data_IF_129442449830
#
_entry.id   IF_129442449830
#
_cell.length_a   1.000
_cell.length_b   1.000
_cell.length_c   1.000
_cell.angle_alpha   90.00
_cell.angle_beta   90.00
_cell.angle_gamma   90.00
#
_symmetry.space_group_name_H-M   'P 1'
#
loop_
_entity.id
_entity.type
_entity.pdbx_description
1 polymer ?
#
# COMPACT_ATOMS: atom_id res chain seq x y z
N UNK A 1 14.91 -28.69 -5.43
CA UNK A 1 13.75 -27.63 -4.92
C UNK A 1 12.71 -27.87 -5.08
N UNK A 2 11.73 -27.77 -3.87
CA UNK A 2 10.74 -28.22 -4.02
C UNK A 2 10.01 -26.87 -4.75
N UNK A 3 8.64 -27.12 -5.83
CA UNK A 3 7.87 -25.73 -5.97
C UNK A 3 7.37 -24.68 -5.37
N UNK A 4 7.36 -25.48 -3.56
CA UNK A 4 6.75 -24.83 -2.65
C UNK A 4 8.03 -23.88 -1.82
N UNK A 5 9.14 -24.73 -1.48
CA UNK A 5 10.27 -23.69 -1.12
C UNK A 5 10.60 -22.28 -1.99
N UNK A 6 10.25 -22.70 -3.32
CA UNK A 6 10.86 -21.56 -3.96
C UNK A 6 9.51 -20.43 -3.70
N UNK A 7 8.62 -21.07 -3.74
CA UNK A 7 7.08 -20.17 -3.33
C UNK A 7 7.34 -19.38 -2.06
N UNK A 8 7.80 -19.52 -1.15
CA UNK A 8 8.02 -19.40 0.67
C UNK A 8 9.04 -18.35 -0.21
N UNK A 9 10.00 -18.00 -0.57
CA UNK A 9 11.45 -17.65 -0.61
C UNK A 9 10.20 -16.59 -1.39
N UNK A 10 9.69 -16.51 -2.42
CA UNK A 10 9.58 -15.58 -3.10
C UNK A 10 7.96 -14.67 -2.28
N UNK A 11 7.44 -15.28 -1.12
CA UNK A 11 6.58 -14.62 0.07
C UNK A 11 7.35 -13.88 0.60
N UNK A 12 8.54 -14.29 1.18
CA UNK A 12 9.06 -13.59 1.66
C UNK A 12 10.05 -12.44 1.28
N UNK A 13 10.88 -12.65 0.34
CA UNK A 13 10.79 -11.15 -0.33
C UNK A 13 9.31 -10.23 -0.94
N UNK A 14 8.57 -10.48 -1.20
CA UNK A 14 7.49 -9.55 -1.32
C UNK A 14 6.95 -9.00 0.23
N UNK A 15 7.08 -9.53 1.40
CA UNK A 15 6.72 -9.12 2.57
C UNK A 15 7.96 -8.51 3.04
N UNK A 16 8.93 -8.52 2.46
CA UNK A 16 9.89 -7.95 2.55
C UNK A 16 10.10 -6.44 2.03
N UNK A 17 9.99 -6.62 0.64
CA UNK A 17 9.89 -5.41 0.09
C UNK A 17 7.90 -4.89 0.20
N UNK A 18 7.02 -4.99 0.76
CA UNK A 18 6.21 -4.34 1.15
C UNK A 18 6.12 -3.88 2.00
N UNK A 19 7.07 -4.67 2.56
CA UNK A 19 6.95 -3.74 4.25
C UNK A 19 7.88 -2.06 4.40
N UNK A 20 9.25 -1.86 3.28
CA UNK A 20 9.75 -1.35 3.05
C UNK A 20 8.84 0.06 2.23
N UNK A 21 7.85 -0.87 1.46
CA UNK A 21 7.18 -0.01 0.24
C UNK A 21 5.90 1.23 1.58
N UNK A 22 5.36 0.54 2.48
CA UNK A 22 4.96 0.51 3.14
C UNK A 22 5.13 1.53 4.30
N UNK A 23 6.44 1.46 4.83
CA UNK A 23 7.68 2.62 5.56
C UNK A 23 7.48 3.57 4.56
N UNK A 24 7.75 3.56 3.47
CA UNK A 24 8.10 5.01 2.51
C UNK A 24 6.92 5.42 2.57
N UNK A 25 5.26 5.15 2.05
CA UNK A 25 3.87 5.48 2.58
C UNK A 25 3.82 6.16 3.59
N UNK A 26 4.25 5.51 4.84
CA UNK A 26 3.94 6.38 6.28
C UNK A 26 4.73 7.60 5.82
N UNK A 27 5.81 7.72 5.95
CA UNK A 27 6.55 9.40 5.39
C UNK A 27 6.38 9.78 4.51
N UNK A 28 5.66 9.58 3.38
CA UNK A 28 5.07 10.73 1.97
C UNK A 28 3.85 11.03 2.77
N UNK A 29 2.84 9.95 3.64
CA UNK A 29 1.74 10.99 3.80
C UNK A 29 1.97 11.59 4.77
N UNK A 30 2.90 11.99 5.69
CA UNK A 30 2.98 13.19 6.64
C UNK A 30 3.93 14.07 5.34
N UNK A 31 4.28 14.06 4.69
CA UNK A 31 4.93 15.10 3.66
C UNK A 31 3.72 15.90 3.14
N UNK A 32 2.57 14.83 2.59
CA UNK A 32 1.40 15.08 2.22
C UNK A 32 0.41 16.24 2.59
N UNK A 33 0.66 15.43 3.70
CA UNK A 33 -0.23 16.40 5.05
C UNK A 33 0.19 18.09 4.56
N UNK A 34 1.39 17.92 4.68
CA UNK A 34 1.64 19.50 4.62
C UNK A 34 2.17 20.31 3.05
N UNK A 35 1.93 19.37 1.87
CA UNK A 35 2.06 19.66 0.29
C UNK A 35 0.83 19.09 0.12
N UNK A 36 -0.35 19.24 0.37
CA UNK A 36 -1.09 17.81 -0.44
C UNK A 36 -1.97 18.40 -1.80
N UNK A 37 -1.28 19.00 -2.91
CA UNK A 37 -1.15 18.78 -4.56
C UNK A 37 0.07 18.95 -4.46
N UNK A 38 1.10 18.28 -4.12
CA UNK A 38 1.99 17.64 -4.64
C UNK A 38 2.38 16.52 -5.35
N UNK A 39 2.06 16.50 -6.66
CA UNK A 39 2.26 15.35 -7.86
C UNK A 39 2.50 14.40 -7.47
N UNK A 40 4.26 14.47 -6.94
CA UNK A 40 5.08 13.36 -6.94
C UNK A 40 5.06 12.79 -5.82
N UNK A 41 4.48 13.30 -4.88
CA UNK A 41 4.16 12.58 -3.56
C UNK A 41 2.90 11.47 -3.85
N UNK A 42 1.63 12.15 -4.36
CA UNK A 42 0.79 11.50 -5.13
C UNK A 42 0.99 10.27 -5.91
N UNK A 43 1.97 10.65 -6.59
CA UNK A 43 2.46 9.60 -8.01
C UNK A 43 3.11 8.36 -6.97
N UNK A 44 3.97 8.84 -6.05
CA UNK A 44 4.68 8.14 -5.35
C UNK A 44 3.92 6.78 -4.82
N UNK A 45 3.34 7.78 -4.27
CA UNK A 45 2.17 6.84 -3.20
C UNK A 45 1.57 5.50 -3.81
N UNK A 46 0.46 6.30 -4.63
CA UNK A 46 -0.06 5.44 -5.58
C UNK A 46 0.73 4.41 -6.16
N UNK A 47 2.33 4.66 -6.82
CA UNK A 47 3.07 3.40 -7.13
C UNK A 47 3.34 2.29 -6.07
N UNK A 48 3.73 3.00 -4.86
CA UNK A 48 3.67 1.68 -3.69
C UNK A 48 2.60 1.16 -3.70
N UNK A 49 1.49 1.19 -3.58
CA UNK A 49 0.11 0.43 -3.16
C UNK A 49 0.15 0.16 -4.48
N UNK A 50 0.16 0.26 -5.38
CA UNK A 50 0.08 -0.50 -6.65
C UNK A 50 1.44 -1.80 -6.56
N UNK A 51 2.34 -1.69 -6.31
CA UNK A 51 3.18 -2.78 -6.29
C UNK A 51 2.77 -3.81 -5.04
N UNK A 52 2.11 -3.35 -4.10
CA UNK A 52 1.89 -4.23 -3.01
C UNK A 52 0.52 -5.05 -3.64
N UNK A 53 -0.74 -4.11 -3.82
CA UNK A 53 -1.67 -5.03 -4.76
C UNK A 53 -1.36 -5.90 -5.35
N UNK A 54 -0.45 -5.75 -6.07
CA UNK A 54 0.04 -7.13 -7.52
C UNK A 54 0.74 -7.96 -7.00
N UNK A 55 1.20 -7.99 -5.86
CA UNK A 55 2.01 -8.94 -4.81
C UNK A 55 0.94 -9.84 -4.03
N UNK A 56 0.34 -9.13 -3.56
CA UNK A 56 -1.39 -9.22 -2.72
C UNK A 56 -1.86 -10.30 -3.59
N UNK A 57 -2.23 -10.31 -4.58
CA UNK A 57 -3.10 -10.69 -5.70
C UNK A 57 -2.53 -11.78 -5.99
N UNK A 58 -1.06 -11.42 -6.02
CA UNK A 58 -0.06 -13.30 -7.10
C UNK A 58 -0.01 -13.69 -5.62
N UNK A 59 -0.21 -13.51 -4.51
CA UNK A 59 -0.01 -14.43 -3.61
C UNK A 59 -1.37 -15.11 -2.60
N UNK A 60 -2.79 -14.34 -3.34
CA UNK A 60 -4.05 -14.84 -2.96
C UNK A 60 -4.68 -14.15 -2.08
N UNK A 61 -3.77 -12.54 -1.19
CA UNK A 61 -4.20 -12.35 -0.59
C UNK A 61 -5.53 -11.05 -0.72
N UNK A 62 -6.50 -11.59 -1.17
CA UNK A 62 -7.47 -10.53 -2.24
C UNK A 62 -8.10 -9.56 -1.41
N UNK A 63 -8.63 -9.86 0.57
CA UNK A 63 -9.01 -8.43 0.94
C UNK A 63 -7.77 -7.51 0.86
N UNK A 64 -6.36 -7.58 0.95
CA UNK A 64 -5.10 -6.56 0.91
C UNK A 64 -5.03 -6.15 -0.47
N UNK A 65 -5.54 -6.77 -1.74
CA UNK A 65 -5.19 -6.59 -3.07
C UNK A 65 -6.70 -5.58 -3.12
N UNK A 66 -7.71 -6.00 -2.82
CA UNK A 66 -9.16 -4.99 -2.83
C UNK A 66 -8.96 -3.86 -2.12
N UNK A 67 -8.25 -3.74 -0.91
CA UNK A 67 -8.09 -2.11 -0.08
C UNK A 67 -6.97 -1.38 -1.04
N UNK A 68 -5.65 -2.30 -1.12
CA UNK A 68 -4.87 -1.51 -1.87
C UNK A 68 -5.56 -0.84 -3.21
N UNK A 69 -6.41 -1.41 -4.17
CA UNK A 69 -6.79 -0.80 -5.34
C UNK A 69 -7.94 0.16 -4.79
N UNK A 70 -8.79 -0.23 -4.04
CA UNK A 70 -9.79 1.15 -4.01
C UNK A 70 -8.81 2.81 -3.22
N UNK A 71 -7.57 2.42 -2.12
CA UNK A 71 -6.77 3.50 -1.66
C UNK A 71 -6.31 3.85 -3.43
N UNK A 72 -5.42 3.13 -3.26
CA UNK A 72 -4.94 3.55 -5.35
C UNK A 72 -5.81 4.66 -5.93
N UNK A 73 -7.17 3.94 -6.30
CA UNK A 73 -7.83 4.61 -7.07
C UNK A 73 -8.32 6.07 -6.34
N UNK A 74 -8.39 6.04 -5.16
CA UNK A 74 -8.08 7.47 -4.31
C UNK A 74 -7.17 8.72 -4.88
N UNK A 75 -5.50 7.98 -4.90
CA UNK A 75 -4.87 8.53 -5.62
C UNK A 75 -4.71 9.36 -6.64
N UNK A 76 -5.47 8.05 -7.39
CA UNK A 76 -5.89 8.45 -9.01
C UNK A 76 -6.65 9.81 -9.20
N UNK A 77 -7.69 9.97 -8.14
CA UNK A 77 -8.27 10.73 -8.21
C UNK A 77 -7.94 12.09 -7.96
N UNK A 78 -6.73 12.46 -6.58
CA UNK A 78 -6.36 13.54 -6.60
C UNK A 78 -5.84 13.84 -7.38
N UNK A 79 -4.49 12.74 -8.13
CA UNK A 79 -3.41 13.21 -9.08
C UNK A 79 -4.31 14.11 -10.40
N UNK A 80 -5.58 13.42 -10.96
CA UNK A 80 -6.23 13.72 -11.63
C UNK A 80 -7.06 15.03 -12.06
N UNK A 81 -7.25 15.50 -10.05
CA UNK A 81 -7.56 16.75 -9.91
C UNK A 81 -9.29 16.53 -9.87
N UNK A 82 -9.49 15.47 -10.29
CA UNK A 82 -11.17 14.69 -9.82
C UNK A 82 -11.91 14.96 -8.37
N UNK A 83 -10.86 15.13 -7.34
CA UNK A 83 -11.03 14.96 -6.01
C UNK A 83 -9.99 16.05 -5.09
N UNK A 84 -10.62 16.59 -4.18
CA UNK A 84 -9.61 17.92 -3.48
C UNK A 84 -9.36 17.10 -2.24
N UNK A 85 -7.88 16.75 -2.20
CA UNK A 85 -7.75 16.90 -0.82
C UNK A 85 -8.09 17.91 0.57
N UNK A 86 -9.03 17.78 0.98
CA UNK A 86 -9.44 18.14 1.95
C UNK A 86 -9.03 17.47 3.60
N UNK A 87 -9.28 17.91 4.91
CA UNK A 87 -9.51 17.58 5.78
C UNK A 87 -9.88 16.10 5.95
N UNK A 88 -11.60 16.28 5.64
CA UNK A 88 -12.24 14.74 5.36
C UNK A 88 -11.13 13.68 5.10
N UNK A 89 -10.78 13.56 3.27
CA UNK A 89 -10.66 12.93 2.60
C UNK A 89 -9.20 12.70 3.30
N UNK A 90 -8.32 13.59 3.52
CA UNK A 90 -6.61 12.54 4.46
C UNK A 90 -7.01 11.91 5.70
N UNK A 91 -8.17 12.17 6.09
CA UNK A 91 -8.66 11.62 7.55
C UNK A 91 -8.91 10.14 6.70
N UNK A 92 -9.62 9.79 5.66
CA UNK A 92 -10.01 8.89 5.24
C UNK A 92 -9.03 8.35 4.61
N UNK A 93 -7.91 8.78 3.48
CA UNK A 93 -6.16 8.02 3.20
C UNK A 93 -5.80 7.69 4.39
N UNK A 94 -5.81 8.49 5.89
CA UNK A 94 -4.78 7.96 6.90
C UNK A 94 -5.56 6.85 7.30
N UNK A 95 -6.98 6.93 8.02
CA UNK A 95 -7.13 5.13 7.99
C UNK A 95 -7.28 4.27 7.14
N UNK A 96 -7.33 4.67 5.89
CA UNK A 96 -7.46 3.41 4.35
C UNK A 96 -6.00 2.72 4.65
N UNK A 97 -4.63 3.77 5.11
CA UNK A 97 -3.12 3.07 5.02
C UNK A 97 -2.90 2.87 6.01
N UNK A 98 -3.18 3.01 6.82
CA UNK A 98 -3.79 2.26 8.72
C UNK A 98 -3.89 1.25 8.45
N UNK A 99 -5.04 0.79 8.48
CA UNK A 99 -5.89 -0.97 7.92
C UNK A 99 -5.27 -1.73 6.68
N UNK A 100 -4.30 -0.95 6.01
CA UNK A 100 -3.35 -1.83 4.66
C UNK A 100 -2.35 -2.48 5.84
N UNK A 101 -1.40 -1.14 6.37
CA UNK A 101 -0.29 -2.01 7.01
C UNK A 101 -0.88 -2.61 8.52
N UNK A 102 -1.88 -2.38 8.89
CA UNK A 102 -2.38 -3.62 10.19
C UNK A 102 -2.71 -4.92 9.13
N UNK A 103 -3.53 -4.87 8.08
CA UNK A 103 -3.48 -6.32 7.48
C UNK A 103 -2.19 -6.79 6.65
N UNK A 104 -1.11 -5.99 6.43
CA UNK A 104 0.44 -6.98 5.88
C UNK A 104 0.99 -7.14 7.37
N UNK A 105 0.82 -6.34 8.52
CA UNK A 105 1.50 -7.01 9.58
C UNK A 105 1.21 -8.06 10.25
N UNK A 106 -0.39 -8.35 10.04
CA UNK A 106 -0.93 -9.55 10.36
C UNK A 106 -0.40 -10.92 9.92
N UNK A 107 -0.43 -10.58 8.50
CA UNK A 107 0.10 -11.53 7.24
C UNK A 107 1.58 -11.73 7.33
N UNK A 108 2.24 -10.63 7.98
CA UNK A 108 3.66 -11.04 8.31
C UNK A 108 3.82 -11.95 9.31
N UNK A 109 2.93 -11.67 10.47
CA UNK A 109 3.12 -12.42 11.74
C UNK A 109 2.73 -13.89 11.23
N UNK A 110 2.11 -14.11 10.41
CA UNK A 110 1.22 -15.73 9.93
C UNK A 110 2.45 -16.17 9.30
N UNK A 111 3.21 -15.58 8.63
CA UNK A 111 4.30 -16.11 7.77
C UNK A 111 5.62 -16.87 8.43
N UNK A 112 5.77 -15.73 9.82
CA UNK A 112 6.87 -16.39 10.51
C UNK A 112 6.52 -18.04 11.22
N UNK A 113 7.53 -18.77 10.97
CA UNK A 113 7.50 -20.08 11.26
C UNK A 113 7.78 -19.95 13.22
#
# INVERSE_FOLDING_TARGET
>A
MSGLQGMEDLRREFLTEAGALLAEVGDKLAELEKRPTDRRLLNDISRSLHIIKGGAGFFGVNPLAALCHDTESLFGQLRDRTAVLDTSLMKIILEATATVRAMFECLAATAEP
#
